data_IF_461635119187
#
_entry.id   IF_461635119187
#
_cell.length_a   1.000
_cell.length_b   1.000
_cell.length_c   1.000
_cell.angle_alpha   90.00
_cell.angle_beta   90.00
_cell.angle_gamma   90.00
#
_symmetry.space_group_name_H-M   'P 1'
#
loop_
_entity.id
_entity.type
_entity.pdbx_description
1 polymer ?
#
# COMPACT_ATOMS: atom_id res chain seq x y z
N UNK A 1 8.80 3.91 13.52
CA UNK A 1 8.14 3.54 14.60
C UNK A 1 7.26 2.30 14.19
N UNK A 2 6.65 2.09 13.15
CA UNK A 2 6.09 1.22 12.12
C UNK A 2 6.93 -0.38 12.44
N UNK A 3 8.17 -0.07 12.16
CA UNK A 3 8.98 -1.48 12.29
C UNK A 3 9.38 -1.82 13.65
N UNK A 4 9.39 -0.55 14.96
CA UNK A 4 9.57 -1.19 16.48
C UNK A 4 8.33 -1.91 16.97
N UNK A 5 7.51 -1.58 16.40
CA UNK A 5 5.79 -2.68 16.87
C UNK A 5 6.33 -4.37 17.28
N UNK A 6 6.18 -4.45 18.11
CA UNK A 6 6.26 -5.65 18.35
C UNK A 6 5.12 -6.97 17.33
N UNK A 7 5.61 -7.68 16.83
CA UNK A 7 4.72 -8.51 16.31
C UNK A 7 5.72 -9.95 15.69
N UNK A 8 4.99 -11.16 15.25
CA UNK A 8 5.38 -12.72 14.63
C UNK A 8 6.63 -12.31 13.79
N UNK A 9 7.27 -13.41 13.59
CA UNK A 9 8.55 -13.08 12.86
C UNK A 9 7.81 -12.91 11.27
N UNK A 10 6.95 -13.24 10.49
CA UNK A 10 6.21 -13.27 9.26
C UNK A 10 5.28 -11.74 9.33
N UNK A 11 5.43 -10.81 9.97
CA UNK A 11 4.64 -9.31 9.88
C UNK A 11 5.96 -8.93 10.17
N UNK A 12 6.78 -9.13 10.70
CA UNK A 12 7.55 -8.08 11.10
C UNK A 12 8.91 -8.10 9.58
N UNK A 13 8.84 -9.38 9.03
CA UNK A 13 9.51 -9.66 7.56
C UNK A 13 8.51 -8.56 6.49
N UNK A 14 6.87 -8.66 6.66
CA UNK A 14 6.34 -8.04 5.98
C UNK A 14 6.41 -6.09 6.09
N UNK A 15 6.63 -5.95 7.44
CA UNK A 15 6.78 -4.23 7.83
C UNK A 15 8.29 -4.03 7.10
N UNK A 16 9.42 -5.00 6.86
CA UNK A 16 10.82 -4.42 6.71
C UNK A 16 10.39 -4.36 5.15
N UNK A 17 9.88 -5.08 4.52
CA UNK A 17 9.59 -5.20 3.26
C UNK A 17 8.59 -3.77 2.48
N UNK A 18 7.60 -3.92 3.41
CA UNK A 18 6.83 -2.39 3.14
C UNK A 18 7.35 -1.45 3.48
N UNK A 19 8.74 -1.43 4.31
CA UNK A 19 9.33 0.33 4.68
C UNK A 19 10.68 0.16 3.54
N UNK A 20 11.04 -0.48 2.91
CA UNK A 20 12.20 -0.93 2.03
C UNK A 20 11.40 -0.04 1.14
N UNK A 21 10.19 -0.32 0.18
CA UNK A 21 9.20 -0.10 -0.58
C UNK A 21 8.99 1.54 -0.77
N UNK A 22 8.51 1.61 0.60
CA UNK A 22 8.36 3.36 0.82
C UNK A 22 9.43 4.01 0.64
N UNK A 23 10.56 3.69 0.96
CA UNK A 23 11.72 4.07 1.16
C UNK A 23 12.27 4.35 -0.70
N UNK A 24 12.36 3.18 -0.85
CA UNK A 24 12.81 3.05 -2.81
C UNK A 24 12.50 3.66 -3.45
N UNK A 25 11.51 5.14 -3.28
CA UNK A 25 10.76 5.48 -4.11
C UNK A 25 9.72 4.93 -5.77
N UNK A 26 9.56 5.13 -6.44
CA UNK A 26 8.88 4.78 -7.64
C UNK A 26 10.04 3.99 -8.28
N UNK A 27 9.01 2.69 -7.92
CA UNK A 27 9.71 1.44 -8.52
C UNK A 27 9.28 1.08 -9.86
N UNK A 28 8.10 1.41 -10.28
CA UNK A 28 7.83 0.94 -11.69
C UNK A 28 7.28 2.43 -12.32
N UNK A 29 7.23 1.74 -13.51
CA UNK A 29 6.18 2.75 -14.44
C UNK A 29 5.19 2.14 -15.96
N UNK A 30 3.81 1.95 -15.44
CA UNK A 30 2.91 1.24 -16.80
C UNK A 30 3.07 2.14 -17.56
N UNK A 31 3.92 1.31 -18.74
CA UNK A 31 3.21 1.80 -20.31
C UNK A 31 1.83 1.00 -20.49
N UNK A 32 1.10 1.47 -20.17
CA UNK A 32 -0.63 1.67 -20.55
C UNK A 32 -0.98 1.94 -21.81
N UNK A 33 0.31 2.08 -23.17
CA UNK A 33 0.32 2.21 -24.18
C UNK A 33 -0.82 1.56 -24.60
N UNK A 34 -1.59 2.24 -26.19
CA UNK A 34 -2.54 1.70 -26.49
C UNK A 34 -2.79 0.48 -27.89
N UNK A 35 -2.05 -0.81 -26.66
CA UNK A 35 -1.67 -2.04 -27.50
C UNK A 35 -2.48 -2.98 -27.40
N UNK A 36 -2.22 -3.99 -27.60
CA UNK A 36 -3.76 -5.49 -27.43
C UNK A 36 -4.29 -5.89 -26.36
N UNK A 37 -4.41 -4.89 -25.19
CA UNK A 37 -5.11 -5.44 -23.90
C UNK A 37 -5.87 -4.14 -23.92
N UNK A 38 -7.01 -4.29 -23.52
CA UNK A 38 -8.07 -2.94 -23.17
C UNK A 38 -7.30 -2.82 -21.55
N UNK A 39 -7.66 -1.67 -20.98
CA UNK A 39 -7.10 -1.31 -19.84
C UNK A 39 -7.40 -2.42 -18.47
N UNK A 40 -8.71 -2.76 -18.79
CA UNK A 40 -9.06 -3.38 -17.47
C UNK A 40 -8.46 -4.82 -17.32
N UNK A 41 -8.45 -5.42 -18.59
CA UNK A 41 -7.35 -6.56 -18.80
C UNK A 41 -6.01 -6.47 -18.60
N UNK A 42 -5.19 -5.85 -18.57
CA UNK A 42 -4.34 -4.87 -18.22
C UNK A 42 -4.22 -5.08 -17.04
N UNK A 43 -4.98 -4.72 -16.05
CA UNK A 43 -4.85 -4.98 -14.32
C UNK A 43 -5.17 -6.00 -14.14
N UNK A 44 -5.84 -6.38 -14.51
CA UNK A 44 -6.18 -8.09 -14.08
C UNK A 44 -4.88 -8.82 -14.55
N UNK A 45 -4.71 -9.21 -15.11
CA UNK A 45 -2.82 -9.67 -15.59
C UNK A 45 -1.75 -9.15 -14.39
N UNK A 46 -1.91 -7.77 -14.11
CA UNK A 46 -1.17 -7.27 -13.21
C UNK A 46 -1.03 -8.08 -11.99
N UNK A 47 -2.61 -7.90 -11.39
CA UNK A 47 -3.42 -8.33 -9.71
C UNK A 47 -2.63 -9.58 -10.14
N UNK A 48 -3.16 -10.69 -11.50
CA UNK A 48 -2.72 -12.18 -10.98
C UNK A 48 -1.45 -12.68 -11.13
N UNK A 49 -0.53 -11.40 -11.97
CA UNK A 49 1.04 -12.15 -11.57
C UNK A 49 1.71 -11.98 -9.99
N UNK A 50 0.86 -11.34 -9.12
CA UNK A 50 1.29 -11.78 -7.16
C UNK A 50 0.79 -13.00 -7.15
N UNK A 51 1.39 -13.17 -6.42
CA UNK A 51 1.97 -14.90 -5.47
C UNK A 51 1.79 -14.25 -4.06
N UNK A 52 1.22 -15.42 -3.41
CA UNK A 52 1.31 -14.97 -1.99
C UNK A 52 0.58 -13.80 -0.96
N UNK A 53 0.77 -13.54 0.04
CA UNK A 53 0.30 -12.37 0.60
C UNK A 53 -0.56 -11.27 0.31
N UNK A 54 0.16 -11.31 -1.02
CA UNK A 54 0.31 -9.45 -2.16
C UNK A 54 -0.63 -10.06 -2.54
N UNK A 55 -1.85 -10.91 -3.22
CA UNK A 55 -2.85 -10.61 -3.98
C UNK A 55 -3.81 -10.58 -3.56
N UNK A 56 -4.30 -10.91 -2.09
CA UNK A 56 -5.33 -9.79 -1.33
C UNK A 56 -4.79 -8.52 -1.29
N UNK A 57 -3.58 -7.96 -0.26
CA UNK A 57 -2.97 -6.79 0.12
C UNK A 57 -2.97 -5.91 -1.18
N UNK A 58 -2.41 -5.82 -2.51
CA UNK A 58 -2.38 -5.29 -3.66
C UNK A 58 -3.44 -4.34 -3.96
N UNK A 59 -4.31 -4.61 -3.48
CA UNK A 59 -5.58 -4.55 -4.55
C UNK A 59 -6.17 -2.97 -3.49
N UNK A 60 -5.64 -3.00 -1.92
CA UNK A 60 -5.61 -2.50 -0.64
C UNK A 60 -4.95 -1.15 -0.62
N UNK A 61 -4.01 -0.85 -1.78
CA UNK A 61 -3.11 0.39 -1.84
C UNK A 61 -2.19 0.53 -3.03
N UNK A 62 -1.50 1.59 -3.35
CA UNK A 62 -0.34 1.54 -4.20
C UNK A 62 0.65 1.38 -4.08
N UNK A 63 1.31 1.40 -2.42
CA UNK A 63 2.27 0.79 -1.85
C UNK A 63 2.29 -1.01 -1.87
N UNK A 64 1.32 -1.04 -1.49
CA UNK A 64 0.75 -2.25 -1.84
C UNK A 64 1.38 -3.43 -2.95
N UNK A 65 0.43 -2.56 -4.07
CA UNK A 65 0.91 -3.14 -5.20
C UNK A 65 2.24 -2.86 -5.73
N UNK A 66 3.27 -1.61 -5.27
CA UNK A 66 4.58 -1.56 -5.76
C UNK A 66 5.39 -2.80 -5.07
N UNK A 67 5.00 -3.20 -3.75
CA UNK A 67 5.44 -4.37 -2.82
C UNK A 67 5.33 -5.50 -3.91
N UNK A 68 4.52 -5.42 -4.16
CA UNK A 68 4.04 -6.73 -5.47
C UNK A 68 5.01 -6.92 -6.74
N UNK A 69 5.52 -6.17 -7.10
CA UNK A 69 6.30 -5.68 -8.22
C UNK A 69 7.16 -5.54 -8.36
N UNK A 70 7.85 -5.01 -7.01
CA UNK A 70 9.33 -5.37 -6.73
C UNK A 70 9.39 -6.77 -6.40
N UNK A 71 8.97 -7.71 -5.31
CA UNK A 71 9.18 -9.18 -4.97
C UNK A 71 8.73 -9.49 -6.92
N UNK A 72 7.88 -9.54 -7.60
CA UNK A 72 7.50 -10.04 -9.02
C UNK A 72 9.25 -10.14 -9.61
N UNK A 73 9.72 -8.54 -10.01
CA UNK A 73 11.05 -8.13 -10.75
C UNK A 73 12.06 -9.50 -9.63
N UNK A 74 12.20 -9.27 -7.93
CA UNK A 74 13.24 -9.90 -7.59
C UNK A 74 13.31 -11.71 -7.90
N UNK A 75 12.22 -11.64 -7.64
CA UNK A 75 12.30 -13.42 -8.10
C UNK A 75 12.25 -13.29 -9.84
N UNK A 76 11.47 -12.92 -10.75
CA UNK A 76 12.33 -13.05 -11.80
C UNK A 76 13.71 -13.12 -11.97
N UNK A 77 14.50 -11.93 -11.46
CA UNK A 77 15.93 -11.67 -11.43
C UNK A 77 16.77 -13.59 -10.22
N UNK A 78 15.99 -13.44 -9.84
CA UNK A 78 16.48 -14.79 -9.18
C UNK A 78 16.61 -15.88 -9.84
N UNK A 79 15.51 -16.35 -10.61
CA UNK A 79 15.08 -17.76 -11.65
C UNK A 79 16.11 -17.54 -12.85
N UNK A 80 16.72 -16.22 -13.14
CA UNK A 80 17.40 -15.83 -14.67
C UNK A 80 16.23 -16.05 -15.39
N UNK A 81 15.13 -15.67 -15.66
CA UNK A 81 14.04 -15.79 -16.64
C UNK A 81 14.30 -14.56 -17.41
N UNK A 82 15.57 -14.89 -18.76
CA UNK A 82 15.65 -14.21 -19.29
C UNK A 82 14.32 -13.67 -19.88
N UNK A 83 14.98 -11.71 -20.72
CA UNK A 83 13.56 -11.48 -21.35
C UNK A 83 12.66 -11.40 -22.39
N UNK A 84 12.60 -12.88 -22.44
CA UNK A 84 11.30 -13.23 -23.67
C UNK A 84 9.95 -13.52 -22.38
N UNK A 85 8.96 -12.86 -22.58
CA UNK A 85 7.98 -12.91 -22.29
C UNK A 85 7.49 -13.24 -21.23
N UNK A 86 7.78 -12.24 -20.16
CA UNK A 86 6.70 -12.19 -18.89
C UNK A 86 5.86 -11.54 -18.75
N UNK A 87 4.75 -12.21 -18.17
CA UNK A 87 3.04 -11.52 -18.57
C UNK A 87 2.98 -9.93 -17.98
N UNK A 88 4.05 -9.53 -17.31
CA UNK A 88 3.57 -8.10 -17.23
C UNK A 88 4.45 -7.52 -18.39
N UNK A 89 5.33 -8.13 -19.45
CA UNK A 89 6.10 -7.08 -20.41
C UNK A 89 5.25 -6.79 -21.43
N UNK A 90 5.68 -5.39 -21.58
CA UNK A 90 4.98 -4.06 -22.57
C UNK A 90 3.63 -3.81 -21.41
N UNK A 91 3.57 -4.13 -20.34
CA UNK A 91 2.41 -3.51 -19.76
C UNK A 91 2.61 -2.86 -18.27
N UNK A 92 3.50 -3.06 -17.92
CA UNK A 92 4.68 -2.65 -16.64
C UNK A 92 6.10 -2.81 -17.17
N UNK A 93 7.00 -1.33 -17.23
CA UNK A 93 8.23 -1.02 -16.96
C UNK A 93 8.61 -1.05 -15.64
N UNK A 94 9.29 -2.20 -15.16
CA UNK A 94 9.71 -2.28 -13.62
C UNK A 94 11.02 -2.13 -13.75
N UNK A 95 11.60 -1.03 -12.48
CA UNK A 95 12.80 -0.62 -12.29
C UNK A 95 13.60 -1.57 -11.80
N UNK A 96 14.70 -2.30 -12.60
CA UNK A 96 16.09 -3.25 -11.58
C UNK A 96 16.38 -3.00 -10.59
N UNK A 97 17.18 -1.78 -10.43
CA UNK A 97 17.87 -0.95 -10.41
C UNK A 97 16.87 -0.69 -8.72
N UNK A 98 15.56 0.15 -8.43
CA UNK A 98 14.65 0.18 -7.87
C UNK A 98 14.65 -1.04 -6.92
N UNK A 99 14.50 -2.28 -7.93
CA UNK A 99 14.08 -3.69 -7.11
C UNK A 99 15.12 -4.25 -6.06
N UNK A 100 16.38 -3.82 -6.91
CA UNK A 100 17.29 -4.28 -5.75
C UNK A 100 17.66 -3.41 -4.80
N UNK A 101 17.33 -1.96 -4.96
CA UNK A 101 17.62 -1.78 -3.72
C UNK A 101 16.16 -2.16 -2.34
N UNK A 102 15.40 -2.21 -2.68
CA UNK A 102 14.49 -2.83 -1.89
C UNK A 102 15.42 -4.21 -1.39
N UNK A 103 15.06 -4.97 -2.23
CA UNK A 103 16.07 -6.26 -1.82
C UNK A 103 17.00 -5.86 -0.51
N UNK A 104 18.19 -5.08 -1.19
CA UNK A 104 19.37 -4.65 -0.18
C UNK A 104 18.47 -3.66 1.18
N UNK A 105 18.15 -2.87 1.39
CA UNK A 105 17.01 -2.54 2.05
C UNK A 105 16.92 -3.30 3.01
N UNK A 106 15.71 -4.07 2.43
CA UNK A 106 15.10 -5.39 3.60
C UNK A 106 16.30 -6.14 4.08
N UNK A 107 17.43 -6.35 3.34
CA UNK A 107 18.69 -7.54 4.35
C UNK A 107 19.08 -6.81 4.99
N UNK A 108 19.52 -5.29 4.96
CA UNK A 108 19.85 -4.53 6.14
C UNK A 108 19.33 -4.96 7.61
N UNK A 109 17.57 -4.07 6.81
CA UNK A 109 16.65 -3.99 8.11
C UNK A 109 16.73 -5.30 8.69
N UNK A 110 16.68 -6.38 7.99
CA UNK A 110 16.31 -7.72 8.86
C UNK A 110 17.94 -8.37 9.46
N UNK A 111 18.97 -7.56 9.44
CA UNK A 111 20.47 -7.96 9.55
C UNK A 111 20.00 -6.90 10.90
N UNK A 112 19.38 -5.64 10.81
CA UNK A 112 19.85 -4.90 11.99
C UNK A 112 18.65 -5.77 13.28
N UNK A 113 17.62 -6.26 12.90
CA UNK A 113 16.81 -6.76 13.88
C UNK A 113 17.16 -7.83 14.49
N UNK A 114 18.22 -8.56 13.36
CA UNK A 114 18.61 -10.05 13.99
C UNK A 114 19.77 -9.27 15.33
N UNK A 115 20.41 -8.30 15.05
CA UNK A 115 21.37 -7.96 16.08
C UNK A 115 20.97 -7.49 17.53
N UNK A 116 19.57 -7.18 17.34
CA UNK A 116 18.94 -6.69 18.30
C UNK A 116 18.21 -8.22 19.17
N UNK A 117 18.39 -8.77 18.59
CA UNK A 117 18.19 -10.42 19.03
C UNK A 117 16.61 -10.36 18.85
N UNK A 118 15.81 -10.12 17.48
CA UNK A 118 14.59 -10.44 17.02
C UNK A 118 14.24 -11.17 16.26
N UNK A 119 13.71 -12.45 16.49
CA UNK A 119 13.23 -13.76 15.47
C UNK A 119 12.99 -13.11 14.18
N UNK A 120 13.89 -13.80 13.57
CA UNK A 120 13.42 -13.31 11.68
C UNK A 120 13.14 -14.78 10.80
N UNK A 121 12.32 -15.12 10.12
CA UNK A 121 12.03 -16.21 9.24
C UNK A 121 13.03 -16.80 8.79
N UNK A 122 13.52 -17.91 8.76
CA UNK A 122 14.31 -18.87 7.93
C UNK A 122 14.68 -18.94 6.57
N UNK A 123 12.96 -18.33 6.13
CA UNK A 123 12.90 -18.01 4.88
C UNK A 123 12.84 -16.63 4.91
N UNK A 124 13.68 -16.10 4.98
CA UNK A 124 13.65 -14.69 4.31
C UNK A 124 13.77 -14.25 3.25
N UNK A 125 14.00 -15.31 2.43
CA UNK A 125 14.25 -14.81 0.36
C UNK A 125 12.45 -14.89 0.18
N UNK A 126 12.44 -13.82 -0.60
CA UNK A 126 11.51 -13.26 -0.99
C UNK A 126 10.76 -14.44 -1.97
N UNK A 127 11.22 -14.96 -2.73
CA UNK A 127 10.84 -16.23 -3.37
C UNK A 127 9.33 -17.01 -3.11
N UNK A 128 9.65 -17.13 -1.46
CA UNK A 128 9.21 -18.64 -0.70
C UNK A 128 7.66 -18.16 0.76
N UNK A 129 7.34 -17.07 -0.05
CA UNK A 129 5.81 -16.82 0.58
C UNK A 129 4.89 -17.73 0.88
N UNK A 130 4.13 -18.01 2.13
CA UNK A 130 3.09 -18.80 2.15
C UNK A 130 2.13 -18.48 0.89
N UNK A 131 1.02 -18.78 0.34
CA UNK A 131 -0.39 -18.82 0.06
C UNK A 131 -0.83 -17.86 0.16
N UNK A 132 -1.06 -17.77 1.33
CA UNK A 132 -2.32 -16.12 1.97
C UNK A 132 -1.72 -15.73 3.60
N UNK A 133 -1.97 -14.57 3.67
CA UNK A 133 -1.90 -14.03 4.90
C UNK A 133 -3.11 -14.58 6.49
N UNK A 134 -2.87 -15.02 7.09
CA UNK A 134 -3.95 -15.25 8.54
C UNK A 134 -4.34 -14.01 8.56
N UNK A 135 -5.73 -14.02 8.96
CA UNK A 135 -6.71 -12.42 9.23
C UNK A 135 -5.76 -12.28 10.46
N UNK A 136 -5.58 -13.17 11.24
CA UNK A 136 -4.28 -12.14 12.41
C UNK A 136 -3.04 -11.73 12.41
N UNK A 137 -2.61 -12.24 11.52
CA UNK A 137 -1.33 -11.40 10.57
C UNK A 137 -2.13 -9.84 10.01
N UNK A 138 -2.72 -10.29 9.04
CA UNK A 138 -3.47 -9.14 8.26
C UNK A 138 -3.91 -7.95 9.55
N UNK A 139 -4.93 -8.13 10.41
CA UNK A 139 -4.92 -7.19 11.18
C UNK A 139 -3.94 -6.48 12.53
N UNK A 140 -2.77 -7.52 12.28
CA UNK A 140 -1.27 -6.75 12.72
C UNK A 140 -0.66 -6.25 12.19
N UNK A 141 -0.93 -6.35 10.81
CA UNK A 141 -0.32 -5.19 10.24
C UNK A 141 -1.02 -3.72 10.20
N UNK A 142 -2.53 -4.16 9.57
CA UNK A 142 -3.30 -2.85 9.64
C UNK A 142 -2.83 -2.05 11.25
N UNK A 143 -3.28 -2.39 12.12
CA UNK A 143 -3.33 -1.60 13.15
C UNK A 143 -2.25 -1.20 13.76
N UNK A 144 -0.88 -2.05 13.23
CA UNK A 144 0.32 -1.28 13.01
C UNK A 144 0.66 -0.11 12.10
N UNK A 145 0.21 -0.32 11.21
CA UNK A 145 0.00 0.92 10.39
C UNK A 145 -0.90 1.86 10.51
N UNK A 146 -1.81 1.92 11.15
CA UNK A 146 -2.79 2.85 11.71
C UNK A 146 -2.08 3.50 13.00
N UNK A 147 -1.74 2.98 13.85
CA UNK A 147 -1.28 3.09 15.09
C UNK A 147 0.39 4.20 14.99
N UNK A 148 1.09 3.47 13.71
CA UNK A 148 2.43 4.28 13.56
C UNK A 148 2.11 5.54 12.32
N UNK A 149 1.20 5.66 11.78
CA UNK A 149 0.56 6.55 10.74
C UNK A 149 -0.42 7.37 11.07
N UNK A 150 -1.30 7.37 11.82
CA UNK A 150 -2.59 7.62 12.48
C UNK A 150 -2.25 9.64 12.21
N UNK A 151 -1.67 9.85 11.86
CA UNK A 151 -1.57 11.35 11.61
C UNK A 151 -1.44 12.11 10.29
N UNK A 152 -1.50 10.56 9.57
CA UNK A 152 -1.64 10.81 8.01
C UNK A 152 -2.73 9.79 7.34
N UNK A 153 -3.53 9.86 8.37
CA UNK A 153 -5.14 9.31 7.89
C UNK A 153 -5.71 10.41 6.96
N UNK A 154 -6.15 9.69 6.09
CA UNK A 154 -6.87 10.13 5.24
C UNK A 154 -8.42 9.56 4.95
N UNK A 155 -9.59 10.39 4.30
CA UNK A 155 -10.85 9.91 4.60
C UNK A 155 -11.48 9.82 3.15
N UNK A 156 -11.59 9.12 2.51
CA UNK A 156 -12.12 8.57 1.03
C UNK A 156 -14.09 8.42 1.16
N UNK A 157 -14.41 9.13 0.54
CA UNK A 157 -16.01 9.46 0.26
C UNK A 157 -16.47 9.13 -1.23
N UNK A 158 -17.37 8.79 -1.40
CA UNK A 158 -18.14 8.80 -2.73
C UNK A 158 -19.05 10.42 -2.21
N UNK A 159 -18.98 11.06 -3.65
CA UNK A 159 -19.95 12.13 -3.38
C UNK A 159 -21.40 11.79 -3.34
N UNK A 160 -22.08 13.19 -2.21
CA UNK A 160 -23.31 12.72 -2.39
C UNK A 160 -24.06 12.75 -3.86
N UNK A 161 -25.33 12.03 -3.59
CA UNK A 161 -26.09 11.68 -4.85
C UNK A 161 -26.37 12.33 -5.79
N UNK A 162 -26.99 13.77 -4.82
CA UNK A 162 -27.45 15.11 -4.88
C UNK A 162 -26.53 16.32 -5.93
N UNK A 163 -25.24 15.75 -6.45
CA UNK A 163 -24.26 16.58 -6.70
C UNK A 163 -23.92 16.05 -8.00
N UNK A 164 -24.50 16.55 -9.15
CA UNK A 164 -24.37 16.26 -10.66
C UNK A 164 -23.32 17.05 -10.66
N UNK A 165 -22.46 17.73 -10.39
CA UNK A 165 -20.91 18.79 -11.05
C UNK A 165 -19.70 17.56 -11.05
N UNK A 166 -20.09 16.45 -10.26
CA UNK A 166 -18.62 15.67 -10.04
C UNK A 166 -18.97 14.03 -10.23
N UNK A 167 -19.23 13.71 -11.44
CA UNK A 167 -19.29 12.46 -12.14
C UNK A 167 -18.08 11.55 -11.73
N UNK A 168 -17.53 10.91 -10.62
CA UNK A 168 -16.70 9.78 -11.31
C UNK A 168 -15.64 9.67 -10.44
N UNK A 169 -15.33 10.53 -9.45
CA UNK A 169 -14.26 10.30 -8.45
C UNK A 169 -14.52 10.31 -7.00
N UNK A 170 -13.76 9.55 -5.95
CA UNK A 170 -14.12 10.03 -4.59
C UNK A 170 -13.61 11.11 -4.44
N UNK A 171 -14.17 11.86 -3.16
CA UNK A 171 -13.52 12.54 -2.60
C UNK A 171 -12.63 12.28 -1.45
N UNK A 172 -11.54 12.64 -1.59
CA UNK A 172 -10.45 12.38 -0.64
C UNK A 172 -10.09 13.84 0.32
N UNK A 173 -9.75 13.50 1.95
CA UNK A 173 -9.38 14.10 2.59
C UNK A 173 -8.19 13.96 3.78
N UNK A 174 -7.80 15.24 4.13
CA UNK A 174 -6.90 14.66 5.42
C UNK A 174 -7.80 14.92 6.42
N UNK A 175 -8.04 13.29 6.88
CA UNK A 175 -8.61 13.53 8.75
C UNK A 175 -8.64 14.49 9.30
N UNK A 176 -7.35 15.06 9.54
CA UNK A 176 -6.89 15.93 10.91
C UNK A 176 -7.64 17.04 10.55
N UNK A 177 -7.32 17.53 8.68
CA UNK A 177 -7.14 19.13 8.53
C UNK A 177 -9.08 19.44 7.77
N UNK A 178 -9.13 18.37 7.43
CA UNK A 178 -10.16 18.22 6.33
C UNK A 178 -9.40 18.96 5.24
N UNK A 179 -8.50 18.80 4.85
CA UNK A 179 -7.97 19.55 4.02
C UNK A 179 -7.83 18.50 2.62
N UNK A 180 -8.54 19.81 1.40
CA UNK A 180 -8.80 18.45 0.13
C UNK A 180 -7.19 18.02 -0.33
N UNK A 181 -7.83 16.67 -0.27
CA UNK A 181 -6.46 16.02 -1.36
C UNK A 181 -6.37 15.19 -2.13
N UNK A 182 -5.36 15.11 -3.24
CA UNK A 182 -5.45 14.49 -4.15
C UNK A 182 -4.60 13.37 -4.20
N UNK A 183 -5.00 11.96 -5.08
CA UNK A 183 -3.68 11.38 -5.66
C UNK A 183 -3.15 12.01 -6.76
N UNK A 184 -1.35 12.02 -6.31
CA UNK A 184 -0.55 12.67 -7.04
C UNK A 184 -0.92 11.66 -8.71
N UNK A 185 -0.80 12.21 -9.77
CA UNK A 185 -1.00 11.81 -11.02
C UNK A 185 0.20 10.93 -11.53
N UNK A 186 0.16 9.83 -10.32
CA UNK A 186 1.07 8.92 -10.83
C UNK A 186 0.35 7.70 -11.12
N UNK A 187 1.38 6.47 -11.79
CA UNK A 187 0.60 5.39 -12.62
C UNK A 187 0.15 4.27 -11.50
N UNK A 188 0.49 4.88 -9.81
CA UNK A 188 -0.75 4.13 -8.83
C UNK A 188 -1.80 4.22 -8.60
N UNK A 189 -2.07 5.71 -8.88
CA UNK A 189 -3.14 6.31 -8.30
C UNK A 189 -4.11 5.91 -10.12
N UNK A 190 -3.87 5.38 -11.13
CA UNK A 190 -5.10 4.73 -12.19
C UNK A 190 -4.91 3.53 -11.84
N UNK A 191 -4.21 2.55 -11.37
CA UNK A 191 -4.69 0.77 -10.71
C UNK A 191 -5.31 1.39 -9.53
N UNK A 192 -5.22 2.46 -8.34
CA UNK A 192 -6.12 2.37 -7.37
C UNK A 192 -7.77 2.68 -7.48
N UNK A 193 -8.50 1.97 -7.90
CA UNK A 193 -10.22 2.11 -8.62
C UNK A 193 -10.81 2.10 -6.55
N UNK A 194 -10.12 3.62 -6.12
CA UNK A 194 -10.64 3.93 -4.82
C UNK A 194 -12.37 3.77 -4.47
N UNK A 195 -13.35 4.07 -5.82
CA UNK A 195 -14.83 4.09 -5.65
C UNK A 195 -15.06 2.14 -5.39
N UNK A 196 -14.25 1.64 -6.14
CA UNK A 196 -15.12 0.02 -5.86
C UNK A 196 -14.10 -0.32 -4.84
N UNK A 197 -12.87 -0.29 -3.87
CA UNK A 197 -12.56 -0.17 -2.68
C UNK A 197 -14.27 0.56 -1.46
N UNK A 198 -14.05 1.61 -2.02
CA UNK A 198 -15.94 2.21 -1.01
C UNK A 198 -16.87 0.71 -1.43
N UNK A 199 -17.33 0.90 -2.39
CA UNK A 199 -18.64 -0.22 -2.80
C UNK A 199 -18.13 -1.85 -2.10
N UNK A 200 -16.35 -1.97 -2.47
CA UNK A 200 -16.58 -3.30 -1.94
C UNK A 200 -16.80 -3.43 -0.19
N UNK A 201 -16.38 -2.71 0.49
CA UNK A 201 -16.12 -2.44 1.98
C UNK A 201 -17.60 -2.26 2.33
N UNK A 202 -18.89 -1.74 1.85
CA UNK A 202 -20.11 -1.59 2.05
C UNK A 202 -19.91 -0.82 2.86
N UNK A 203 -19.36 0.27 3.34
CA UNK A 203 -19.16 1.34 4.17
C UNK A 203 -19.80 2.25 3.60
N UNK A 204 -19.85 3.30 3.88
CA UNK A 204 -20.08 5.05 3.47
C UNK A 204 -19.25 5.59 3.02
N UNK A 205 -17.63 5.55 3.60
CA UNK A 205 -16.40 5.74 3.63
C UNK A 205 -15.70 4.84 4.18
N UNK A 206 -14.13 4.49 3.39
CA UNK A 206 -13.23 4.01 3.70
C UNK A 206 -11.46 4.79 4.05
N UNK A 207 -11.11 4.52 4.83
CA UNK A 207 -9.58 5.23 5.94
C UNK A 207 -8.36 4.75 4.40
N UNK A 208 -7.58 5.86 4.74
CA UNK A 208 -6.34 5.13 4.42
C UNK A 208 -5.58 6.03 5.05
N UNK A 209 -4.01 5.64 4.64
CA UNK A 209 -2.72 6.35 5.37
C UNK A 209 -1.81 6.52 3.66
N UNK A 210 -1.33 7.90 3.52
CA UNK A 210 -0.73 8.38 2.56
C UNK A 210 0.65 8.37 3.27
N UNK A 211 1.55 7.62 2.93
CA UNK A 211 3.34 7.94 3.24
C UNK A 211 3.76 8.87 2.62
N UNK A 212 3.41 9.86 1.30
CA UNK A 212 3.81 10.63 0.87
C UNK A 212 2.84 11.96 0.42
N UNK A 213 3.16 12.74 1.44
CA UNK A 213 2.03 14.14 1.68
C UNK A 213 2.99 15.34 0.96
N UNK A 214 2.57 15.60 -0.14
CA UNK A 214 3.20 16.80 -0.64
C UNK A 214 2.45 17.89 -0.50
N UNK A 215 2.35 19.28 -0.26
CA UNK A 215 1.57 20.56 -0.54
C UNK A 215 1.86 21.17 -1.25
N UNK A 216 0.52 21.69 -2.04
CA UNK A 216 0.85 21.93 -3.59
C UNK A 216 0.32 23.38 -4.19
N UNK A 217 -0.35 23.59 -2.85
CA UNK A 217 -1.25 24.73 -2.46
C UNK A 217 -0.98 25.47 -1.15
N UNK A 218 -1.85 26.30 -0.76
CA UNK A 218 -2.27 26.74 0.67
C UNK A 218 -3.16 25.60 0.87
N UNK A 219 -4.46 24.98 -0.15
CA UNK A 219 -5.60 24.40 0.13
C UNK A 219 -5.46 23.16 -0.27
N UNK A 220 -4.38 22.61 -0.92
CA UNK A 220 -4.27 21.50 -1.93
C UNK A 220 -2.99 20.57 -1.02
N UNK A 221 -3.32 19.07 -0.65
CA UNK A 221 -1.86 18.12 -0.42
C UNK A 221 -2.05 17.25 -1.78
N UNK A 222 -1.05 17.09 -2.10
CA UNK A 222 -1.25 15.65 -3.16
C UNK A 222 -0.24 14.67 -2.30
N UNK A 223 -1.32 13.07 -2.44
CA UNK A 223 -1.24 12.15 -1.52
C UNK A 223 -0.12 10.95 -2.71
N UNK A 224 0.96 10.45 -2.35
CA UNK A 224 1.43 9.20 -3.01
C UNK A 224 1.58 8.00 -1.82
N UNK A 225 1.73 7.14 -2.70
CA UNK A 225 1.98 5.66 -1.52
C UNK A 225 0.75 5.52 -0.77
N UNK A 226 -0.75 5.78 -0.91
CA UNK A 226 -1.68 5.48 -0.63
C UNK A 226 -1.98 3.92 0.16
N UNK A 227 -2.75 3.36 1.03
CA UNK A 227 -3.13 2.06 1.40
C UNK A 227 -4.20 2.45 2.19
N UNK A 228 -5.34 1.41 1.65
CA UNK A 228 -6.73 1.37 2.67
C UNK A 228 -6.45 1.03 3.79
N UNK A 229 -7.31 1.83 4.95
CA UNK A 229 -7.42 0.76 6.57
C UNK A 229 -8.83 -0.22 6.40
N UNK A 230 -8.92 -0.83 6.56
CA UNK A 230 -9.64 -1.34 6.59
C UNK A 230 -10.47 -1.21 7.91
N UNK A 231 -12.15 -0.88 7.74
CA UNK A 231 -13.03 -0.11 9.26
C UNK A 231 -13.38 -0.79 10.38
N UNK A 232 -12.69 -1.94 10.14
CA UNK A 232 -13.06 -2.97 11.52
C UNK A 232 -11.89 -3.06 12.04
N UNK A 233 -10.90 -2.66 11.62
CA UNK A 233 -9.55 -2.58 12.17
C UNK A 233 -9.46 -0.81 13.05
N UNK A 234 -10.32 0.02 12.74
CA UNK A 234 -10.41 1.14 13.18
C UNK A 234 -11.56 1.12 14.40
N UNK A 235 -12.60 0.36 14.18
CA UNK A 235 -13.67 0.40 15.13
C UNK A 235 -13.42 -0.52 16.02
N UNK A 236 -12.51 -1.72 16.33
CA UNK A 236 -11.59 -2.44 16.65
C UNK A 236 -10.41 -1.88 17.71
N UNK A 237 -9.79 -1.19 17.05
CA UNK A 237 -8.78 0.29 17.78
C UNK A 237 -9.67 1.00 18.86
N UNK A 238 -10.60 1.80 18.03
CA UNK A 238 -11.24 2.61 18.56
C UNK A 238 -12.37 1.89 20.18
N UNK A 239 -12.34 0.82 20.06
CA UNK A 239 -13.37 -0.53 20.84
C UNK A 239 -12.33 -0.78 22.08
N UNK A 240 -10.60 -1.13 21.50
CA UNK A 240 -9.50 -1.58 22.61
C UNK A 240 -9.19 -0.23 23.26
N UNK A 241 -9.22 0.87 22.85
CA UNK A 241 -8.51 2.13 23.54
C UNK A 241 -9.76 2.82 23.72
N UNK A 242 -10.83 3.15 24.14
CA UNK A 242 -12.05 3.83 24.48
C UNK A 242 -12.09 5.12 23.51
N UNK A 243 -10.71 5.47 22.49
CA UNK A 243 -10.83 6.91 22.23
C UNK A 243 -11.28 7.02 20.67
N UNK A 244 -12.05 8.06 20.11
CA UNK A 244 -11.99 8.10 18.96
C UNK A 244 -11.07 8.50 18.16
N UNK A 245 -11.08 8.22 16.81
CA UNK A 245 -9.86 7.94 16.06
C UNK A 245 -9.50 9.82 15.89
N UNK A 246 -11.18 10.29 15.43
CA UNK A 246 -10.75 11.35 15.03
C UNK A 246 -10.73 12.63 15.70
N UNK A 247 -10.94 12.18 17.61
CA UNK A 247 -10.78 13.05 18.57
C UNK A 247 -9.01 13.27 18.91
N UNK A 248 -8.57 11.76 18.59
CA UNK A 248 -7.03 11.74 18.81
C UNK A 248 -6.43 12.21 17.83
N UNK A 249 -7.11 12.32 16.37
CA UNK A 249 -5.94 13.12 15.01
C UNK A 249 -5.93 14.64 15.11
N UNK A 250 -7.57 14.77 15.56
CA UNK A 250 -7.63 16.36 15.84
C UNK A 250 -7.05 17.30 17.20
N UNK A 251 -7.00 16.55 17.95
CA UNK A 251 -6.26 16.93 19.38
C UNK A 251 -5.18 17.74 19.50
N UNK A 252 -4.21 16.79 18.12
CA UNK A 252 -2.46 17.01 18.55
C UNK A 252 -2.53 18.49 17.06
N UNK A 253 -3.68 19.00 16.76
CA UNK A 253 -3.68 20.49 16.25
C UNK A 253 -3.77 21.16 16.99
N UNK A 254 -3.25 21.46 17.95
CA UNK A 254 -3.71 22.74 19.26
C UNK A 254 -1.90 22.63 19.91
#
# INVERSE_FOLDING_TARGET
>A
MFLALDSSPTVRLIKAQFAAVVVAGPLYRLTLTNGVHTRAAAIEIVFNCFHGYRRSLARHGSSWLRLGLAKYSIFRQARRITLMQGPLDGIVDISEEASDKVRVCVAEILKELAALGMDIPANAAVPWERQEMTADEQCQIYWHLLRAYMHQVTLCRNPPSDCEAEHGNPAINLLKSGTPCSLASDISAELLNIKSLIETSKAEMVYGISHRLTRVSHDKVDMGDWLMIPSDVIESWETDTGLSLQTVVSSRAQ
#
